data_IF_538062208595
#
_entry.id   IF_538062208595
#
_cell.length_a   1.000
_cell.length_b   1.000
_cell.length_c   1.000
_cell.angle_alpha   90.00
_cell.angle_beta   90.00
_cell.angle_gamma   90.00
#
_symmetry.space_group_name_H-M   'P 1'
#
loop_
_entity.id
_entity.type
_entity.pdbx_description
1 polymer ?
#
# COMPACT_ATOMS: atom_id res chain seq x y z
N UNK A 1 -4.73 9.64 13.90
CA UNK A 1 -3.32 9.82 13.71
C UNK A 1 -2.75 8.55 14.18
N UNK A 2 -2.36 7.35 13.91
CA UNK A 2 -1.43 6.30 14.29
C UNK A 2 -0.39 6.72 15.15
N UNK A 3 -1.12 6.51 16.57
CA UNK A 3 0.10 6.50 17.84
C UNK A 3 1.36 5.79 18.10
N UNK A 4 1.76 5.34 17.01
CA UNK A 4 2.90 4.23 16.81
C UNK A 4 4.19 4.98 16.07
N UNK A 5 5.03 4.65 16.70
CA UNK A 5 6.43 5.00 15.70
C UNK A 5 6.65 3.94 14.50
N UNK A 6 7.44 4.64 13.39
CA UNK A 6 7.49 3.53 12.10
C UNK A 6 8.08 2.98 12.10
N UNK A 7 8.60 2.27 13.11
CA UNK A 7 9.67 0.82 13.43
C UNK A 7 8.11 -0.20 13.66
N UNK A 8 7.36 0.30 14.79
CA UNK A 8 6.35 -0.10 15.51
C UNK A 8 5.82 -0.12 14.32
N UNK A 9 5.15 0.34 13.69
CA UNK A 9 4.49 0.18 12.75
C UNK A 9 4.78 -0.54 11.61
N UNK A 10 5.70 -0.46 10.84
CA UNK A 10 6.55 -1.80 10.12
C UNK A 10 6.10 -3.03 10.55
N UNK A 11 6.61 -3.69 11.88
CA UNK A 11 6.11 -4.71 12.35
C UNK A 11 4.79 -5.64 12.42
N UNK A 12 4.03 -4.19 12.70
CA UNK A 12 2.56 -4.22 12.84
C UNK A 12 1.72 -4.25 11.80
N UNK A 13 2.27 -4.20 10.68
CA UNK A 13 1.64 -3.90 9.38
C UNK A 13 1.71 -5.35 8.85
N UNK A 14 2.64 -6.26 9.35
CA UNK A 14 2.90 -7.81 8.93
C UNK A 14 2.21 -8.97 10.26
N UNK A 15 2.05 -10.00 9.43
CA UNK A 15 1.85 -10.89 10.37
C UNK A 15 0.38 -10.90 10.60
N UNK A 16 -0.07 -11.72 11.64
CA UNK A 16 -1.45 -11.66 12.21
C UNK A 16 -1.70 -10.34 13.64
N UNK A 17 -1.54 -9.41 13.31
CA UNK A 17 -1.61 -8.11 13.68
C UNK A 17 -3.36 -7.44 13.38
N UNK A 18 -3.87 -7.11 13.93
CA UNK A 18 -5.05 -6.39 13.67
C UNK A 18 -5.25 -4.81 14.83
N UNK A 19 -6.23 -3.95 13.95
CA UNK A 19 -6.58 -2.58 14.58
C UNK A 19 -7.62 -2.53 14.95
N UNK A 20 -7.90 -2.98 15.65
CA UNK A 20 -9.67 -3.17 16.27
C UNK A 20 -9.76 -1.65 16.96
N UNK A 21 -11.05 -0.96 16.59
CA UNK A 21 -11.75 0.28 17.08
C UNK A 21 -12.58 -0.18 17.94
N UNK A 22 -12.68 0.00 19.23
CA UNK A 22 -13.73 -0.09 20.04
C UNK A 22 -14.31 1.28 20.90
N UNK A 23 -15.45 1.46 20.29
CA UNK A 23 -15.49 2.52 20.54
C UNK A 23 -15.08 3.92 19.97
N UNK A 24 -13.99 4.66 20.74
CA UNK A 24 -13.51 5.94 20.19
C UNK A 24 -11.61 5.93 20.72
N UNK A 25 -11.16 4.25 21.12
CA UNK A 25 -10.06 3.41 21.77
C UNK A 25 -9.67 2.70 20.20
N UNK A 26 -8.64 3.05 19.97
CA UNK A 26 -8.17 2.03 18.81
C UNK A 26 -6.87 0.97 19.60
N UNK A 27 -6.53 -0.15 19.64
CA UNK A 27 -6.25 -0.95 20.26
C UNK A 27 -5.93 -2.08 18.92
N UNK A 28 -4.39 -2.14 19.59
CA UNK A 28 -3.30 -3.45 18.17
C UNK A 28 -3.65 -5.22 18.98
N UNK A 29 -3.91 -5.42 18.28
CA UNK A 29 -3.94 -6.87 18.71
C UNK A 29 -3.55 -7.82 17.82
N UNK A 30 -2.62 -9.11 18.53
CA UNK A 30 -1.96 -10.11 17.53
C UNK A 30 -2.80 -11.21 17.75
N UNK A 31 -3.31 -11.86 16.82
CA UNK A 31 -3.61 -13.37 17.15
C UNK A 31 -3.12 -14.67 17.73
N UNK A 32 -3.66 -15.06 18.96
CA UNK A 32 -3.08 -15.72 20.42
C UNK A 32 -3.36 -15.61 21.25
N UNK A 33 -4.50 -14.99 21.82
CA UNK A 33 -5.18 -14.71 22.87
C UNK A 33 -6.73 -14.41 22.65
N UNK A 34 -7.40 -15.14 22.37
CA UNK A 34 -8.86 -15.35 22.39
C UNK A 34 -9.68 -14.10 21.88
N UNK A 35 -9.40 -13.30 21.43
CA UNK A 35 -9.96 -11.62 21.29
C UNK A 35 -10.20 -11.55 20.24
N UNK A 36 -10.08 -11.80 19.01
CA UNK A 36 -10.25 -11.20 17.92
C UNK A 36 -11.05 -11.75 17.31
N UNK A 37 -12.65 -11.58 17.06
CA UNK A 37 -13.83 -12.15 16.38
C UNK A 37 -13.16 -12.22 15.20
N UNK A 38 -13.36 -13.23 14.29
CA UNK A 38 -13.28 -13.44 12.68
C UNK A 38 -13.42 -12.83 12.04
N UNK A 39 -13.94 -11.52 11.77
CA UNK A 39 -14.44 -10.20 11.59
C UNK A 39 -13.51 -9.30 11.20
N UNK A 40 -12.51 -8.97 12.20
CA UNK A 40 -11.86 -7.86 11.33
C UNK A 40 -10.78 -7.99 10.62
N UNK A 41 -10.58 -7.60 8.98
CA UNK A 41 -9.52 -7.79 8.40
C UNK A 41 -7.97 -7.19 8.99
N UNK A 42 -6.96 -8.19 8.82
CA UNK A 42 -5.34 -7.90 9.02
C UNK A 42 -5.20 -6.57 8.68
N UNK A 43 -4.34 -5.96 9.48
CA UNK A 43 -4.00 -4.87 9.77
C UNK A 43 -2.81 -4.11 8.45
N UNK A 44 -2.31 -5.31 7.43
CA UNK A 44 -1.77 -5.33 6.43
C UNK A 44 -2.71 -4.81 5.00
N UNK A 45 -3.83 -5.61 5.04
CA UNK A 45 -4.85 -5.97 4.52
C UNK A 45 -6.21 -4.48 4.38
N UNK A 46 -6.27 -3.77 6.10
CA UNK A 46 -7.16 -2.99 5.93
C UNK A 46 -6.76 -1.48 5.41
N UNK A 47 -4.96 -1.45 5.57
CA UNK A 47 -4.16 -0.22 5.73
C UNK A 47 -3.64 -0.12 4.29
N UNK A 48 -3.31 -1.26 4.00
CA UNK A 48 -2.75 -1.44 2.30
C UNK A 48 -3.39 -2.22 1.13
N UNK A 49 -3.97 -2.88 1.09
CA UNK A 49 -4.11 -3.88 0.47
C UNK A 49 -5.99 -3.58 0.12
N UNK A 50 -6.76 -2.90 0.96
CA UNK A 50 -7.70 -1.86 0.73
C UNK A 50 -7.94 -0.83 0.30
N UNK A 51 -6.71 -0.02 0.74
CA UNK A 51 -7.23 1.64 -0.25
C UNK A 51 -6.22 1.19 -1.77
N UNK A 52 -5.41 -0.34 -2.25
CA UNK A 52 -5.14 -0.69 -3.42
C UNK A 52 -6.19 -0.62 -4.31
N UNK A 53 -7.15 -1.71 -3.50
CA UNK A 53 -8.02 -2.34 -3.95
C UNK A 53 -9.46 -1.17 -4.64
N UNK A 54 -9.38 -0.56 -3.48
CA UNK A 54 -10.54 0.86 -3.67
C UNK A 54 -9.97 1.63 -5.06
N UNK A 55 -8.43 1.68 -4.98
CA UNK A 55 -8.26 2.48 -6.15
C UNK A 55 -8.20 2.13 -7.14
N UNK A 56 -8.14 1.10 -7.65
CA UNK A 56 -8.22 -0.05 -8.83
C UNK A 56 -9.33 0.15 -9.11
N UNK A 57 -10.27 -0.29 -8.43
CA UNK A 57 -12.05 -0.24 -8.35
C UNK A 57 -12.74 0.90 -9.03
N UNK A 58 -12.18 2.11 -8.95
CA UNK A 58 -12.48 3.50 -8.91
C UNK A 58 -12.00 3.40 -10.59
N UNK A 59 -10.74 3.18 -10.98
CA UNK A 59 -10.26 3.16 -12.21
C UNK A 59 -11.12 2.33 -13.20
N UNK A 60 -11.48 1.00 -12.52
CA UNK A 60 -11.99 -0.22 -13.46
C UNK A 60 -13.49 0.33 -13.67
N UNK A 61 -13.96 0.60 -12.96
CA UNK A 61 -15.71 0.83 -12.96
C UNK A 61 -15.63 1.88 -13.62
N UNK A 62 -14.77 2.90 -14.09
CA UNK A 62 -15.25 3.98 -14.75
C UNK A 62 -14.66 4.04 -16.19
N UNK A 63 -15.42 4.08 -17.64
CA UNK A 63 -14.98 4.61 -18.28
C UNK A 63 -14.42 5.47 -18.99
N UNK A 64 -15.00 6.78 -17.70
CA UNK A 64 -14.68 8.09 -18.12
C UNK A 64 -13.03 8.27 -18.25
N UNK A 65 -12.47 9.75 -18.63
CA UNK A 65 -11.04 9.22 -18.67
C UNK A 65 -11.33 10.14 -17.37
N UNK A 66 -9.86 10.50 -16.80
CA UNK A 66 -9.39 10.20 -15.66
C UNK A 66 -9.62 11.80 -15.32
N UNK A 67 -9.48 12.85 -16.28
CA UNK A 67 -10.26 14.31 -16.43
C UNK A 67 -11.17 14.36 -15.43
N UNK A 68 -12.35 13.48 -15.84
CA UNK A 68 -13.75 13.78 -15.43
C UNK A 68 -13.96 12.37 -14.24
N UNK A 69 -13.26 12.28 -13.87
CA UNK A 69 -13.38 11.18 -12.30
C UNK A 69 -13.23 12.05 -11.53
N UNK A 70 -13.92 12.62 -11.18
CA UNK A 70 -14.16 13.66 -8.96
C UNK A 70 -13.48 12.83 -7.79
N UNK A 71 -14.00 11.31 -8.51
CA UNK A 71 -13.80 10.61 -7.56
C UNK A 71 -11.93 9.95 -7.02
N UNK A 72 -11.96 10.22 -8.39
CA UNK A 72 -10.72 9.82 -8.60
C UNK A 72 -9.41 10.78 -8.43
N UNK A 73 -9.77 11.63 -9.00
CA UNK A 73 -8.96 12.87 -8.57
C UNK A 73 -8.32 13.65 -6.99
N UNK A 74 -9.80 13.10 -6.06
CA UNK A 74 -10.08 13.29 -4.86
C UNK A 74 -8.71 12.27 -4.33
N UNK A 75 -9.12 11.00 -4.99
CA UNK A 75 -7.95 10.07 -4.42
C UNK A 75 -6.52 10.40 -4.53
N UNK A 76 -6.30 10.48 -6.20
CA UNK A 76 -5.04 11.06 -6.67
C UNK A 76 -4.53 12.10 -5.83
N UNK A 77 -5.11 13.54 -5.25
CA UNK A 77 -4.49 14.78 -4.69
C UNK A 77 -3.92 13.87 -2.83
N UNK A 78 -5.26 13.11 -2.52
CA UNK A 78 -4.82 12.64 -1.10
C UNK A 78 -3.36 11.52 -0.95
N UNK A 79 -3.29 11.20 -2.28
CA UNK A 79 -1.97 10.41 -2.69
C UNK A 79 -0.74 10.99 -3.32
N UNK A 80 -0.94 12.30 -3.47
CA UNK A 80 -0.02 13.26 -3.85
C UNK A 80 0.71 12.44 -5.44
N UNK A 81 -0.72 11.99 -5.91
CA UNK A 81 -0.41 11.69 -7.51
C UNK A 81 -0.99 12.81 -8.30
N UNK A 82 0.40 13.43 -9.43
CA UNK A 82 -0.37 14.31 -10.81
C UNK A 82 -0.97 13.41 -12.02
N UNK A 83 -1.50 13.85 -12.54
CA UNK A 83 -1.95 13.39 -13.67
C UNK A 83 -1.29 14.73 -14.59
N UNK A 84 -0.87 14.45 -16.00
CA UNK A 84 -0.50 15.74 -16.79
C UNK A 84 -0.60 15.45 -18.24
N UNK A 85 -0.83 16.56 -19.21
CA UNK A 85 -1.33 16.37 -20.40
C UNK A 85 -2.37 15.02 -20.99
N UNK A 86 -1.92 14.37 -21.58
CA UNK A 86 -2.58 12.96 -22.23
C UNK A 86 -2.64 11.61 -21.52
N UNK A 87 -2.12 12.11 -20.37
CA UNK A 87 -2.05 11.10 -19.09
C UNK A 87 -3.79 11.22 -18.32
N UNK A 88 -4.68 12.63 -18.84
CA UNK A 88 -5.93 12.92 -17.92
C UNK A 88 -6.72 12.25 -19.07
N UNK A 89 -6.10 11.72 -20.13
CA UNK A 89 -7.38 10.77 -20.97
C UNK A 89 -7.48 9.53 -21.47
N UNK A 90 -6.49 8.96 -20.84
CA UNK A 90 -6.39 7.85 -20.15
C UNK A 90 -7.71 7.10 -19.42
N UNK A 91 -7.94 5.69 -19.88
CA UNK A 91 -8.63 4.90 -18.85
C UNK A 91 -8.80 3.67 -18.40
N UNK A 92 -9.18 3.08 -17.46
CA UNK A 92 -9.43 1.69 -16.65
C UNK A 92 -7.57 1.31 -16.91
N UNK A 93 -7.15 0.30 -17.56
CA UNK A 93 -5.92 -0.03 -17.82
C UNK A 93 -4.56 0.61 -17.93
N UNK A 94 -4.66 1.34 -19.17
CA UNK A 94 -3.86 2.15 -19.14
C UNK A 94 -3.85 3.44 -17.83
N UNK A 95 -4.60 3.66 -17.60
CA UNK A 95 -4.57 4.90 -16.10
C UNK A 95 -3.98 4.23 -15.10
N UNK A 96 -4.93 3.02 -14.97
CA UNK A 96 -4.33 2.13 -13.64
C UNK A 96 -2.81 2.09 -13.79
N UNK A 97 -2.31 1.53 -14.39
CA UNK A 97 -0.91 1.24 -14.87
C UNK A 97 0.13 2.65 -14.49
N UNK A 98 -0.39 3.86 -15.41
CA UNK A 98 0.38 5.59 -15.08
C UNK A 98 -0.35 6.00 -13.81
N UNK A 99 -1.47 5.68 -12.89
CA UNK A 99 -1.02 6.11 -11.96
C UNK A 99 -0.08 5.19 -10.94
N UNK A 100 -0.11 3.69 -10.77
CA UNK A 100 0.54 2.83 -10.08
C UNK A 100 2.06 3.44 -10.15
N UNK A 101 2.49 3.50 -11.35
CA UNK A 101 3.54 3.86 -11.40
C UNK A 101 4.25 5.08 -10.92
N UNK A 102 2.81 6.12 -10.92
CA UNK A 102 3.57 7.42 -10.24
C UNK A 102 3.74 7.00 -8.70
N UNK A 103 2.91 6.62 -8.15
CA UNK A 103 2.33 6.57 -6.75
C UNK A 103 3.53 5.39 -6.01
N UNK A 104 3.76 4.06 -7.00
CA UNK A 104 4.77 3.02 -5.91
C UNK A 104 5.84 2.76 -6.89
N UNK A 105 6.73 3.47 -7.06
CA UNK A 105 7.58 3.23 -8.08
C UNK A 105 8.39 2.20 -7.60
N UNK A 106 8.18 0.88 -7.77
CA UNK A 106 8.90 -0.55 -7.12
C UNK A 106 10.33 -0.54 -7.25
N UNK A 107 10.64 0.34 -8.36
CA UNK A 107 12.49 0.24 -8.60
C UNK A 107 12.93 0.61 -6.91
N UNK A 108 12.54 2.07 -6.98
CA UNK A 108 13.79 2.34 -5.93
C UNK A 108 13.21 1.87 -4.73
N UNK A 109 12.02 1.15 -4.05
CA UNK A 109 11.67 0.30 -2.87
C UNK A 109 12.33 -1.42 -2.77
N UNK A 110 12.50 -1.65 -4.07
CA UNK A 110 12.99 -3.11 -4.58
C UNK A 110 14.36 -2.86 -4.09
N UNK A 111 15.11 -1.58 -5.01
CA UNK A 111 16.60 -1.21 -4.76
C UNK A 111 17.09 -1.09 -3.10
N UNK A 112 16.20 -0.17 -2.89
CA UNK A 112 16.39 0.15 -1.43
C UNK A 112 16.97 -1.47 -0.25
N UNK A 113 15.61 -2.34 -0.53
CA UNK A 113 15.59 -4.00 0.06
C UNK A 113 16.39 -4.99 -0.50
N UNK A 114 17.50 -4.81 -1.67
CA UNK A 114 18.27 -5.28 -2.25
C UNK A 114 19.54 -4.40 -1.05
N UNK A 115 19.70 -3.54 -1.35
CA UNK A 115 21.30 -3.42 -0.61
C UNK A 115 20.99 -3.24 0.75
N UNK A 116 19.83 -2.88 1.18
CA UNK A 116 20.14 -3.65 3.00
C UNK A 116 19.93 -4.86 3.27
N UNK A 117 19.30 -5.45 2.29
CA UNK A 117 19.59 -7.09 2.78
C UNK A 117 20.61 -7.85 2.20
N UNK A 118 20.81 -7.14 0.55
CA UNK A 118 21.67 -8.80 0.27
C UNK A 118 23.29 -8.05 0.66
N UNK A 119 23.73 -8.83 1.28
CA UNK A 119 25.45 -8.39 1.54
C UNK A 119 26.69 -7.96 0.48
N UNK A 120 27.09 -7.00 0.79
CA UNK A 120 28.16 -6.58 -0.48
C UNK A 120 29.09 -8.12 -0.50
N UNK A 121 28.90 -7.82 -2.37
CA UNK A 121 29.94 -9.07 -2.57
C UNK A 121 31.62 -9.31 -1.90
N UNK A 122 32.01 -8.53 -1.52
CA UNK A 122 33.37 -8.38 -0.92
C UNK A 122 32.92 -9.49 0.48
N UNK A 123 31.40 -9.50 0.81
CA UNK A 123 31.64 -10.06 2.27
C UNK A 123 30.44 -11.48 1.83
N UNK A 124 29.88 -11.78 0.21
CA UNK A 124 29.34 -13.14 0.18
C UNK A 124 30.56 -14.07 0.27
N UNK A 125 30.04 -14.91 0.81
CA UNK A 125 30.30 -16.15 0.96
C UNK A 125 30.75 -16.84 -0.14
N UNK A 126 31.71 -17.14 -1.04
CA UNK A 126 32.34 -17.77 -2.32
C UNK A 126 31.06 -19.18 -2.30
N UNK A 127 30.19 -19.76 -2.78
CA UNK A 127 29.83 -20.84 -2.79
C UNK A 127 30.33 -22.53 -3.02
N UNK A 128 30.67 -23.34 -2.17
CA UNK A 128 31.44 -24.62 -3.04
C UNK A 128 30.75 -25.29 -4.00
N UNK A 129 32.20 -25.25 -4.70
CA UNK A 129 31.13 -26.38 -5.74
C UNK A 129 31.18 -27.75 -5.68
#
# INVERSE_FOLDING_TARGET
MFKCSRRKMRERLWGNNYLITEGKKTKWVKRGAGAASSKEPRAFVQFIMDPIKKLIDVIMKSEAPAKENDKLNKMLKKLDVQLKGDENELRQKPLYKRVMQKWLPAGDAVLEMIVMHLPSPRKAPVLPH
#
